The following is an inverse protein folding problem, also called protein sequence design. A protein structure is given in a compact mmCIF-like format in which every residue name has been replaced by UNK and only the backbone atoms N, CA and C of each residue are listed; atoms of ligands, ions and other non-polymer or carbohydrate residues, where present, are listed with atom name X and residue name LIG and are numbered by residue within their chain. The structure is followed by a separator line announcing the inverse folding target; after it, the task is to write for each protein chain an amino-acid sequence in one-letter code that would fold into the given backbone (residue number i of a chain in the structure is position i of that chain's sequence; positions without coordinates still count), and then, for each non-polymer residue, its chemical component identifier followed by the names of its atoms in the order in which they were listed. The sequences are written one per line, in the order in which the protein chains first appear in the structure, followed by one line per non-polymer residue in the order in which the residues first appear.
data_IF_714617260962
#
_entry.id   IF_714617260962
#
_cell.length_a   1.000
_cell.length_b   1.000
_cell.length_c   1.000
_cell.angle_alpha   90.00
_cell.angle_beta   90.00
_cell.angle_gamma   90.00
#
_symmetry.space_group_name_H-M   'P 1'
#
loop_
_entity.id
_entity.type
_entity.pdbx_description
1 polymer ?
#
# COMPACT_ATOMS: atom_id res chain seq x y z
N UNK A 1 -15.27 4.65 -27.84
CA UNK A 1 -13.92 4.24 -27.48
C UNK A 1 -13.62 5.36 -26.64
N UNK A 2 -13.55 5.07 -25.13
CA UNK A 2 -13.43 6.22 -24.29
C UNK A 2 -11.62 5.81 -23.93
N UNK A 3 -10.91 7.46 -24.27
CA UNK A 3 -9.38 7.19 -24.08
C UNK A 3 -9.52 6.86 -22.62
N UNK A 4 -8.96 6.02 -22.49
CA UNK A 4 -8.41 4.64 -21.12
C UNK A 4 -7.28 5.72 -20.72
N UNK A 5 -7.79 7.03 -19.66
CA UNK A 5 -6.46 8.42 -19.27
C UNK A 5 -5.97 6.97 -18.35
N UNK A 6 -4.12 7.50 -18.84
CA UNK A 6 -3.09 6.86 -17.99
C UNK A 6 -3.39 6.79 -16.33
N UNK A 7 -3.39 5.37 -16.22
CA UNK A 7 -3.24 5.20 -14.93
C UNK A 7 -2.44 5.72 -13.82
N UNK A 8 -2.31 6.54 -13.10
CA UNK A 8 -1.22 7.05 -12.31
C UNK A 8 -0.79 6.29 -11.75
N UNK A 9 0.74 6.48 -11.27
CA UNK A 9 1.37 5.86 -10.15
C UNK A 9 0.85 5.92 -8.48
N UNK A 10 1.10 4.82 -8.28
CA UNK A 10 0.61 4.93 -6.71
C UNK A 10 1.96 4.49 -6.05
N UNK A 11 1.94 4.39 -4.26
CA UNK A 11 2.81 4.54 -3.19
C UNK A 11 3.48 2.80 -3.64
N UNK A 12 2.45 1.81 -3.93
CA UNK A 12 3.15 0.81 -3.65
C UNK A 12 4.39 0.23 -4.87
N UNK A 13 3.44 1.02 -6.37
CA UNK A 13 4.94 0.67 -7.24
C UNK A 13 6.04 1.09 -7.41
N UNK A 14 6.41 1.94 -5.78
CA UNK A 14 7.79 1.95 -5.80
C UNK A 14 8.32 0.95 -4.91
N UNK A 15 7.76 0.05 -4.74
CA UNK A 15 8.05 -1.15 -4.24
C UNK A 15 7.88 -2.28 -5.39
N UNK A 16 7.45 -2.43 -6.60
CA UNK A 16 6.98 -3.58 -6.98
C UNK A 16 8.21 -3.17 -8.72
N UNK A 17 8.35 -1.93 -8.77
CA UNK A 17 9.31 -1.59 -10.08
C UNK A 17 10.92 -0.87 -9.49
N UNK A 18 11.63 -1.36 -10.43
CA UNK A 18 12.86 -0.80 -10.53
C UNK A 18 13.02 0.27 -9.80
N UNK A 19 13.95 0.86 -9.45
CA UNK A 19 14.24 2.05 -9.03
C UNK A 19 14.74 3.01 -9.90
N UNK A 20 15.25 2.29 -10.72
CA UNK A 20 16.39 3.16 -12.21
C UNK A 20 14.68 3.54 -13.10
N UNK A 21 14.16 2.69 -13.33
CA UNK A 21 12.47 2.93 -14.17
C UNK A 21 11.96 4.36 -13.56
N UNK A 22 11.60 4.13 -12.32
CA UNK A 22 10.88 4.90 -11.42
C UNK A 22 11.42 6.61 -11.33
N UNK A 23 13.06 6.57 -11.52
CA UNK A 23 13.49 7.40 -11.60
C UNK A 23 13.51 7.89 -12.67
N UNK A 24 13.05 7.40 -13.89
CA UNK A 24 13.13 8.04 -15.17
C UNK A 24 12.03 8.30 -15.23
N UNK A 25 11.03 7.65 -14.61
CA UNK A 25 9.37 7.88 -15.20
C UNK A 25 8.87 9.65 -14.43
N UNK A 26 10.21 9.54 -13.12
CA UNK A 26 9.43 10.89 -12.11
C UNK A 26 10.62 11.77 -12.49
N UNK A 27 11.45 11.72 -13.27
CA UNK A 27 12.80 12.54 -13.60
C UNK A 27 13.70 13.15 -12.46
N UNK A 28 13.90 11.93 -12.09
CA UNK A 28 14.91 12.34 -11.09
C UNK A 28 16.51 11.81 -10.90
N UNK A 29 17.17 12.75 -10.39
CA UNK A 29 18.51 12.78 -10.29
C UNK A 29 19.04 12.07 -9.08
N UNK A 30 19.90 11.50 -8.99
CA UNK A 30 20.48 10.36 -8.32
C UNK A 30 21.93 10.70 -7.75
N UNK A 31 22.56 11.51 -6.87
CA UNK A 31 23.67 12.07 -5.85
C UNK A 31 23.89 11.32 -4.61
N UNK A 32 24.78 10.71 -4.70
CA UNK A 32 25.86 10.69 -3.16
C UNK A 32 26.44 11.47 -2.27
N UNK A 33 26.10 12.16 -1.39
CA UNK A 33 26.84 12.76 -0.54
C UNK A 33 26.73 12.75 0.69
N UNK A 34 27.68 13.25 1.77
CA UNK A 34 27.37 12.97 3.07
C UNK A 34 26.18 13.57 3.51
N UNK A 35 25.09 13.25 4.57
CA UNK A 35 24.30 13.67 5.15
C UNK A 35 24.49 14.44 6.64
N UNK A 36 23.44 15.45 7.09
CA UNK A 36 23.74 15.19 8.32
C UNK A 36 22.74 14.73 9.61
N UNK A 37 23.81 14.32 10.56
CA UNK A 37 22.92 13.34 11.51
C UNK A 37 22.99 12.22 10.94
N UNK A 38 22.02 11.16 11.27
CA UNK A 38 22.54 10.11 11.46
C UNK A 38 21.25 9.80 9.78
N UNK A 39 21.10 10.49 8.64
CA UNK A 39 20.02 10.23 7.58
C UNK A 39 21.19 9.61 6.89
N UNK A 40 19.90 9.01 6.19
CA UNK A 40 21.12 7.85 5.25
C UNK A 40 20.50 8.01 3.57
N UNK A 41 19.24 8.88 3.86
CA UNK A 41 18.77 9.30 2.36
C UNK A 41 17.74 10.16 2.27
N UNK A 42 17.55 11.64 1.28
CA UNK A 42 17.02 12.64 1.00
C UNK A 42 16.03 12.29 -0.30
N UNK A 43 14.70 12.86 -0.21
CA UNK A 43 13.76 13.30 -1.23
C UNK A 43 13.91 14.73 -1.46
N UNK A 44 14.13 15.12 -2.05
CA UNK A 44 13.45 17.12 -2.54
C UNK A 44 12.97 17.26 -4.25
N UNK A 45 11.99 17.56 -3.77
CA UNK A 45 11.13 17.78 -5.07
C UNK A 45 11.16 19.28 -4.71
N UNK A 46 11.98 19.89 -5.79
CA UNK A 46 11.28 21.35 -5.67
C UNK A 46 11.48 22.04 -7.07
N UNK A 47 10.36 22.81 -7.42
CA UNK A 47 10.36 23.59 -8.63
C UNK A 47 10.21 22.88 -10.08
N UNK A 48 9.75 21.39 -10.17
CA UNK A 48 9.52 20.31 -11.23
C UNK A 48 10.53 19.49 -11.21
N UNK A 49 11.70 19.70 -10.32
CA UNK A 49 12.95 18.76 -9.92
C UNK A 49 12.54 17.81 -8.88
N UNK A 50 13.01 16.29 -9.22
CA UNK A 50 13.38 15.57 -8.04
C UNK A 50 14.66 14.95 -7.50
N UNK A 51 15.00 15.14 -6.49
CA UNK A 51 16.55 14.93 -6.29
C UNK A 51 16.21 14.38 -5.16
N UNK A 52 17.17 12.67 -5.40
CA UNK A 52 17.09 12.15 -4.26
C UNK A 52 18.90 11.81 -3.81
N UNK A 53 19.57 11.69 -2.85
CA UNK A 53 20.91 12.02 -2.09
C UNK A 53 20.70 10.60 -0.85
N UNK A 54 21.76 9.85 -1.43
CA UNK A 54 22.04 8.80 -0.06
C UNK A 54 23.07 9.22 -0.18
N UNK A 55 24.04 8.30 1.44
CA UNK A 55 24.92 8.62 1.86
C UNK A 55 25.74 7.71 1.20
N UNK A 56 27.45 7.59 0.94
CA UNK A 56 28.45 7.26 0.41
C UNK A 56 28.29 5.79 1.40
N UNK A 57 28.65 4.63 0.67
CA UNK A 57 29.55 3.22 1.30
C UNK A 57 28.32 2.37 1.80
N UNK A 58 26.88 3.07 1.40
CA UNK A 58 25.79 1.72 1.33
C UNK A 58 25.73 0.62 0.66
N UNK A 59 25.25 -0.61 1.12
CA UNK A 59 25.45 -1.67 -0.02
C UNK A 59 23.84 -1.07 -1.02
N UNK A 60 24.10 -1.54 -2.04
CA UNK A 60 23.19 -1.77 -3.47
C UNK A 60 21.36 -1.60 -2.55
N UNK A 61 21.58 -3.16 -1.92
CA UNK A 61 20.36 -3.16 -1.37
C UNK A 61 19.56 -2.12 -0.67
N UNK A 62 20.57 -1.90 0.61
CA UNK A 62 20.28 -1.03 1.10
C UNK A 62 20.22 0.50 0.62
N UNK A 63 20.64 0.82 -0.41
CA UNK A 63 20.40 1.99 -1.12
C UNK A 63 18.99 2.00 -1.80
N UNK A 64 18.56 1.10 -2.24
CA UNK A 64 17.82 1.20 -3.32
C UNK A 64 16.60 1.06 -2.25
N UNK A 65 16.63 0.09 -1.40
CA UNK A 65 15.09 0.12 -0.49
C UNK A 65 15.00 1.56 0.36
N UNK A 66 16.00 2.40 0.47
CA UNK A 66 15.75 3.78 1.54
C UNK A 66 15.17 4.52 0.04
N UNK A 67 15.49 4.12 -1.11
CA UNK A 67 14.94 4.99 -2.21
C UNK A 67 13.27 4.65 -2.39
N UNK A 68 13.25 3.49 -2.29
CA UNK A 68 11.51 3.44 -2.37
C UNK A 68 10.80 3.23 -1.73
N UNK A 69 11.54 3.81 -0.05
CA UNK A 69 10.64 3.91 0.77
C UNK A 69 10.08 5.85 0.59
N UNK A 70 11.24 6.48 0.18
CA UNK A 70 11.22 7.70 -0.42
C UNK A 70 10.85 8.11 -1.39
N UNK A 71 10.27 6.86 -2.67
CA UNK A 71 9.23 7.24 -3.53
C UNK A 71 7.88 7.11 -3.55
N UNK A 72 7.39 6.10 -2.60
CA UNK A 72 6.49 5.42 -1.90
C UNK A 72 6.01 6.73 -1.28
N UNK A 73 6.16 7.18 -0.36
CA UNK A 73 6.21 8.46 0.27
C UNK A 73 5.64 10.23 -0.47
N UNK A 74 6.49 9.85 -0.99
CA UNK A 74 6.65 11.30 -2.67
C UNK A 74 4.80 10.87 -3.56
N UNK A 75 4.85 9.70 -3.77
CA UNK A 75 3.71 9.13 -4.38
C UNK A 75 2.55 9.05 -3.69
N UNK A 76 2.63 8.37 -2.51
CA UNK A 76 1.55 8.67 -1.58
C UNK A 76 0.91 9.96 -1.01
N UNK A 77 1.48 10.94 -0.77
CA UNK A 77 1.65 11.79 -0.02
C UNK A 77 1.71 13.24 -0.90
N UNK A 78 2.59 13.32 -1.60
CA UNK A 78 2.88 14.77 -2.28
C UNK A 78 3.77 15.23 -2.21
N UNK A 79 4.86 15.37 -0.99
CA UNK A 79 5.27 15.78 -0.63
C UNK A 79 6.94 16.67 -0.71
N UNK A 80 7.57 17.75 -0.32
CA UNK A 80 8.43 18.81 -1.40
C UNK A 80 10.24 17.96 -0.90
N UNK A 81 9.77 17.58 0.63
CA UNK A 81 11.30 17.27 1.44
C UNK A 81 10.96 16.21 2.65
N UNK A 82 11.66 15.04 1.81
CA UNK A 82 11.37 13.79 2.78
C UNK A 82 12.62 13.23 3.09
N UNK A 83 12.91 12.73 4.45
CA UNK A 83 14.48 12.29 4.70
C UNK A 83 14.02 10.77 5.37
N UNK A 84 14.99 10.01 5.05
CA UNK A 84 14.96 8.84 5.78
C UNK A 84 16.43 8.05 6.46
N UNK A 85 16.05 7.64 8.02
CA UNK A 85 17.00 7.96 8.73
C UNK A 85 18.33 6.16 8.59
N UNK A 86 19.25 6.27 9.92
CA UNK A 86 19.59 4.89 10.05
C UNK A 86 19.00 3.45 10.31
N UNK A 87 17.90 3.79 11.42
CA UNK A 87 16.40 2.75 11.82
C UNK A 87 15.65 3.07 10.76
N UNK A 88 15.18 3.87 9.86
CA UNK A 88 14.52 4.06 8.54
C UNK A 88 13.66 4.98 9.20
N UNK A 89 13.68 4.70 10.03
CA UNK A 89 12.20 6.29 10.30
C UNK A 89 12.18 7.13 8.80
N UNK A 90 10.75 8.02 8.32
CA UNK A 90 10.76 8.81 7.89
C UNK A 90 10.36 9.99 8.38
N UNK A 91 11.24 11.21 8.23
CA UNK A 91 11.06 12.39 8.66
C UNK A 91 10.25 13.45 7.28
N UNK A 92 8.86 13.93 7.30
CA UNK A 92 8.65 15.02 6.73
C UNK A 92 8.97 16.59 7.10
N UNK A 93 9.86 17.32 6.50
CA UNK A 93 10.86 18.60 6.74
C UNK A 93 9.86 19.67 6.02
N UNK A 94 8.71 20.29 7.06
CA UNK A 94 8.11 21.54 6.52
C UNK A 94 8.98 22.92 6.57
N UNK A 95 10.63 22.88 7.19
CA UNK A 95 10.74 23.72 7.82
C UNK A 95 12.34 23.75 6.70
N UNK A 96 12.52 22.65 5.57
CA UNK A 96 13.61 23.38 4.76
C UNK A 96 13.34 24.24 3.44
N UNK A 97 12.05 24.72 3.23
CA UNK A 97 12.04 25.75 2.65
C UNK A 97 12.27 27.57 2.99
N UNK A 98 13.21 27.36 4.48
CA UNK A 98 13.96 28.68 4.77
C UNK A 98 15.48 28.61 3.93
N UNK A 99 15.64 29.10 3.11
CA UNK A 99 16.89 29.20 2.38
C UNK A 99 18.04 28.60 1.50
N UNK A 100 17.20 28.40 0.51
CA UNK A 100 18.48 27.65 -1.00
C UNK A 100 18.02 28.89 -1.52
N UNK A 101 19.45 29.88 -1.83
CA UNK A 101 19.21 30.80 -2.42
C UNK A 101 18.96 30.15 -3.92
N UNK A 102 17.69 30.50 -4.51
CA UNK A 102 18.36 30.17 -6.44
C UNK A 102 19.40 30.47 -7.00
N UNK A 103 20.18 31.48 -6.54
CA UNK A 103 21.34 31.80 -7.34
C UNK A 103 22.83 31.04 -7.04
N UNK A 104 22.72 30.31 -6.13
CA UNK A 104 23.71 29.10 -5.82
C UNK A 104 23.65 27.66 -6.77
N UNK A 105 22.28 27.46 -6.99
CA UNK A 105 21.81 26.10 -7.96
C UNK A 105 22.22 26.75 -9.51
N UNK A 106 23.30 26.13 -10.11
CA UNK A 106 23.67 26.50 -11.63
C UNK A 106 22.30 26.60 -12.27
N UNK A 107 21.72 27.60 -13.56
CA UNK A 107 20.54 27.52 -14.13
C UNK A 107 21.27 26.70 -15.35
N UNK A 108 21.06 25.31 -15.31
CA UNK A 108 20.84 24.53 -16.12
C UNK A 108 19.86 24.58 -16.44
N UNK A 109 19.41 24.46 -18.11
CA UNK A 109 18.10 24.43 -18.23
C UNK A 109 17.37 22.90 -17.93
N UNK A 110 16.26 23.42 -17.33
CA UNK A 110 15.61 21.58 -17.03
C UNK A 110 15.58 20.79 -18.29
N UNK A 111 16.20 19.77 -18.07
CA UNK A 111 16.09 18.92 -19.37
C UNK A 111 14.67 18.70 -19.54
N UNK A 112 14.30 19.05 -20.83
CA UNK A 112 12.91 19.49 -21.53
C UNK A 112 12.32 17.79 -21.08
N UNK A 113 11.86 18.19 -20.15
CA UNK A 113 10.49 16.88 -19.45
C UNK A 113 9.78 16.56 -21.58
N UNK A 114 10.75 15.86 -22.03
CA UNK A 114 9.92 15.02 -22.47
C UNK A 114 9.08 14.20 -22.05
N UNK A 115 7.47 14.28 -21.16
CA UNK A 115 7.01 13.05 -21.11
C UNK A 115 6.73 12.16 -22.12
N UNK A 116 8.06 11.56 -21.36
CA UNK A 116 8.26 9.90 -22.41
C UNK A 116 6.79 9.30 -22.47
N UNK A 117 5.86 9.62 -23.55
CA UNK A 117 4.73 8.37 -23.43
C UNK A 117 4.28 7.86 -22.54
N UNK A 118 2.97 8.85 -21.92
CA UNK A 118 2.70 7.95 -20.25
C UNK A 118 3.02 6.67 -20.74
N UNK A 119 3.33 5.80 -20.14
CA UNK A 119 3.56 4.37 -20.71
C UNK A 119 2.40 3.99 -19.60
N UNK A 120 1.42 3.38 -19.61
CA UNK A 120 0.31 2.91 -18.61
C UNK A 120 0.89 2.01 -17.92
N UNK A 121 1.27 2.66 -16.44
CA UNK A 121 2.29 1.95 -15.43
C UNK A 121 1.11 0.09 -15.39
N UNK A 122 0.42 -0.02 -15.84
CA UNK A 122 0.31 -1.86 -16.47
C UNK A 122 1.76 -2.27 -17.22
N UNK A 123 1.98 -1.28 -18.34
CA UNK A 123 2.91 -2.13 -19.12
C UNK A 123 4.43 -2.03 -18.46
N UNK A 124 4.47 -1.39 -17.71
CA UNK A 124 6.19 -1.46 -16.64
C UNK A 124 6.13 -2.75 -16.28
N UNK A 125 5.12 -3.55 -15.89
CA UNK A 125 5.07 -4.42 -15.26
C UNK A 125 5.37 -5.66 -15.91
N UNK A 126 5.49 -5.65 -17.27
CA UNK A 126 5.25 -7.04 -18.26
C UNK A 126 7.07 -7.52 -17.99
N UNK A 127 6.66 -8.79 -17.82
CA UNK A 127 8.17 -9.84 -17.32
C UNK A 127 8.96 -9.51 -16.45
N UNK A 128 7.83 -8.19 -15.22
CA UNK A 128 8.47 -8.75 -13.33
C UNK A 128 7.55 -9.75 -12.91
N UNK A 129 7.92 -10.01 -11.75
CA UNK A 129 7.74 -11.09 -11.04
C UNK A 129 6.46 -10.21 -9.98
N UNK A 130 6.24 -9.00 -10.78
CA UNK A 130 5.22 -8.72 -9.98
C UNK A 130 3.44 -8.30 -11.03
N UNK A 131 3.95 -8.83 -12.39
CA UNK A 131 2.76 -9.32 -13.30
C UNK A 131 1.82 -9.99 -13.11
N UNK A 132 0.80 -9.55 -13.56
CA UNK A 132 -0.43 -10.65 -13.26
C UNK A 132 -0.32 -11.56 -13.86
N UNK A 133 -0.50 -12.99 -13.05
CA UNK A 133 -0.21 -13.96 -13.97
C UNK A 133 -1.22 -14.40 -14.83
N UNK A 134 -2.54 -14.29 -15.07
CA UNK A 134 -3.68 -14.25 -16.00
C UNK A 134 -3.30 -13.01 -17.01
N UNK A 135 -2.95 -12.06 -16.73
CA UNK A 135 -3.28 -11.07 -17.15
C UNK A 135 -4.42 -9.96 -16.40
N UNK A 136 -4.33 -8.59 -17.13
CA UNK A 136 -5.30 -7.74 -16.45
C UNK A 136 -6.63 -8.34 -15.94
N UNK A 137 -7.35 -8.48 -15.42
CA UNK A 137 -9.30 -8.89 -15.24
C UNK A 137 -10.28 -7.64 -14.71
N UNK A 138 -11.40 -7.93 -14.57
CA UNK A 138 -12.37 -7.26 -13.71
C UNK A 138 -12.53 -7.35 -12.25
N UNK A 139 -12.93 -6.47 -11.54
CA UNK A 139 -13.11 -6.32 -10.52
C UNK A 139 -13.42 -7.31 -10.16
N UNK A 140 -14.59 -7.99 -10.32
CA UNK A 140 -14.79 -9.53 -10.41
C UNK A 140 -14.39 -10.41 -10.59
N UNK A 141 -14.17 -10.62 -11.32
CA UNK A 141 -12.81 -11.89 -12.01
C UNK A 141 -11.27 -11.95 -11.11
N UNK A 142 -11.25 -10.92 -10.60
CA UNK A 142 -9.92 -10.68 -9.77
C UNK A 142 -11.09 -11.12 -8.79
N UNK A 143 -11.99 -10.63 -7.57
CA UNK A 143 -12.37 -10.61 -6.51
C UNK A 143 -12.96 -12.38 -6.23
N UNK A 144 -13.13 -12.91 -7.40
CA UNK A 144 -13.30 -14.86 -7.95
C UNK A 144 -12.11 -15.04 -7.62
N UNK A 145 -10.83 -14.78 -8.16
CA UNK A 145 -9.37 -15.33 -8.25
C UNK A 145 -8.86 -15.16 -6.42
N UNK A 146 -9.16 -14.01 -5.82
CA UNK A 146 -9.02 -13.80 -4.41
C UNK A 146 -9.48 -14.64 -3.32
N UNK A 147 -11.27 -15.01 -3.60
CA UNK A 147 -11.75 -16.14 -2.73
C UNK A 147 -11.14 -17.45 -3.03
N UNK A 148 -10.97 -17.46 -4.40
CA UNK A 148 -9.94 -18.96 -4.50
C UNK A 148 -8.74 -19.14 -3.75
N UNK A 149 -7.86 -17.98 -3.41
CA UNK A 149 -6.70 -18.32 -2.65
C UNK A 149 -6.91 -18.17 -1.60
N UNK A 150 -8.03 -17.80 -0.63
CA UNK A 150 -8.62 -17.73 0.36
C UNK A 150 -8.85 -19.33 0.54
N UNK A 151 -9.56 -20.07 -0.26
CA UNK A 151 -10.63 -21.05 -0.07
C UNK A 151 -9.65 -22.12 -0.36
N UNK A 152 -8.79 -21.97 -0.91
CA UNK A 152 -7.71 -23.42 -1.72
C UNK A 152 -6.59 -22.94 -1.17
N UNK A 153 -6.05 -22.29 -1.13
CA UNK A 153 -4.38 -22.21 -1.15
C UNK A 153 -4.49 -21.95 0.73
N UNK A 154 -5.01 -21.09 1.42
CA UNK A 154 -5.90 -21.10 2.66
C UNK A 154 -6.34 -21.67 3.38
N UNK A 155 -6.64 -22.78 3.02
CA UNK A 155 -7.91 -23.88 3.47
C UNK A 155 -9.19 -22.76 4.02
N UNK A 156 -9.38 -21.52 3.72
CA UNK A 156 -10.21 -20.99 4.75
C UNK A 156 -11.43 -20.94 3.96
N UNK A 157 -12.42 -19.75 4.53
CA UNK A 157 -13.58 -19.42 4.31
C UNK A 157 -13.92 -18.25 3.50
N UNK A 158 -14.39 -18.06 2.36
CA UNK A 158 -14.67 -16.66 1.80
C UNK A 158 -15.56 -16.51 1.52
N UNK A 159 -16.74 -15.77 2.47
CA UNK A 159 -17.86 -15.62 2.41
C UNK A 159 -18.18 -13.65 1.88
N UNK A 160 -18.97 -13.30 1.73
CA UNK A 160 -19.95 -11.88 1.62
C UNK A 160 -20.98 -11.76 2.78
N UNK A 161 -20.31 -10.78 3.48
CA UNK A 161 -20.86 -10.28 4.73
C UNK A 161 -22.12 -10.15 4.33
N UNK A 162 -23.41 -11.07 5.41
CA UNK A 162 -24.81 -10.92 5.52
C UNK A 162 -25.16 -9.30 6.08
N UNK A 163 -26.36 -9.33 4.94
CA UNK A 163 -26.99 -8.06 5.87
C UNK A 163 -27.47 -7.72 7.03
N UNK A 164 -27.50 -8.66 7.90
CA UNK A 164 -28.32 -8.79 9.27
C UNK A 164 -27.06 -8.74 10.02
N UNK A 165 -25.60 -8.32 10.36
CA UNK A 165 -24.71 -8.48 10.87
C UNK A 165 -25.26 -8.24 12.39
N UNK A 166 -24.73 -8.53 13.67
CA UNK A 166 -24.33 -7.64 14.70
C UNK A 166 -24.04 -6.20 14.85
N UNK A 167 -23.68 -5.38 15.80
CA UNK A 167 -23.27 -4.61 15.91
C UNK A 167 -21.80 -4.08 15.62
N UNK A 168 -22.00 -3.46 14.21
CA UNK A 168 -20.28 -3.53 13.54
C UNK A 168 -19.76 -2.06 13.95
N UNK A 169 -18.18 -1.96 14.01
CA UNK A 169 -17.96 -0.36 14.19
C UNK A 169 -18.54 -0.06 13.10
N UNK A 170 -18.54 1.13 13.17
CA UNK A 170 -18.30 2.35 12.03
C UNK A 170 -17.56 2.44 10.93
N UNK A 171 -18.17 2.06 9.83
CA UNK A 171 -17.26 2.39 8.54
C UNK A 171 -16.27 0.80 8.09
N UNK A 172 -16.84 -0.01 8.87
CA UNK A 172 -16.02 -1.54 8.34
C UNK A 172 -16.25 -1.75 6.67
N UNK A 173 -15.40 -2.86 6.28
CA UNK A 173 -15.78 -2.82 5.34
C UNK A 173 -15.04 -4.73 4.82
N UNK A 174 -14.48 -5.18 6.03
CA UNK A 174 -14.57 -6.33 6.29
C UNK A 174 -14.28 -6.74 7.64
N UNK A 175 -14.34 -8.19 7.51
CA UNK A 175 -14.23 -9.29 9.05
C UNK A 175 -13.31 -10.05 8.72
N UNK A 176 -11.64 -10.32 9.06
CA UNK A 176 -10.85 -11.50 9.06
C UNK A 176 -11.31 -12.08 10.12
N UNK A 177 -11.24 -13.15 10.56
CA UNK A 177 -11.51 -14.14 11.93
C UNK A 177 -10.78 -15.52 11.63
N UNK A 178 -10.16 -16.37 12.43
CA UNK A 178 -9.23 -17.31 13.02
C UNK A 178 -10.27 -18.12 13.07
N UNK A 179 -9.84 -19.78 12.81
CA UNK A 179 -10.58 -20.87 12.88
C UNK A 179 -9.65 -21.65 13.37
N UNK A 180 -9.55 -23.26 13.85
CA UNK A 180 -9.07 -24.13 14.20
C UNK A 180 -9.90 -25.45 13.52
N UNK A 181 -9.21 -26.15 12.67
CA UNK A 181 -10.05 -27.63 12.50
C UNK A 181 -9.74 -28.65 13.38
N UNK A 182 -10.11 -29.65 13.40
CA UNK A 182 -10.21 -30.59 14.59
C UNK A 182 -8.53 -31.03 14.79
N UNK A 183 -7.66 -30.68 14.05
CA UNK A 183 -5.98 -31.16 14.24
C UNK A 183 -5.44 -29.52 14.59
N UNK A 184 -6.01 -28.87 15.07
CA UNK A 184 -5.64 -27.77 15.59
C UNK A 184 -4.94 -26.87 14.46
N UNK A 185 -5.05 -26.94 12.90
CA UNK A 185 -4.47 -26.31 12.00
C UNK A 185 -5.68 -25.05 11.66
N UNK A 186 -5.12 -23.69 11.41
CA UNK A 186 -5.33 -22.27 11.43
C UNK A 186 -6.03 -22.48 9.72
N UNK A 187 -7.44 -21.91 9.87
CA UNK A 187 -8.16 -21.42 8.69
C UNK A 187 -9.00 -19.98 8.84
N UNK A 188 -8.19 -19.47 8.04
CA UNK A 188 -9.21 -17.65 8.00
C UNK A 188 -10.58 -17.95 7.68
N UNK A 189 -11.20 -16.98 8.43
CA UNK A 189 -12.94 -16.67 7.69
C UNK A 189 -12.70 -15.51 7.37
N UNK A 190 -13.30 -14.79 6.06
CA UNK A 190 -12.75 -13.90 6.02
C UNK A 190 -14.54 -13.40 4.98
N UNK A 191 -14.92 -12.41 5.36
CA UNK A 191 -16.46 -11.74 5.00
C UNK A 191 -16.45 -10.22 4.73
N UNK A 192 -16.93 -9.64 3.08
CA UNK A 192 -16.30 -8.55 3.05
C UNK A 192 -18.06 -8.22 2.47
N UNK A 193 -17.85 -6.72 2.63
CA UNK A 193 -19.35 -6.00 2.48
C UNK A 193 -19.80 -6.47 0.29
N UNK A 194 -20.71 -6.48 0.65
CA UNK A 194 -21.06 -6.13 -1.13
C UNK A 194 -21.65 -5.13 -1.52
N UNK A 195 -22.42 -4.16 -0.43
CA UNK A 195 -22.67 -2.98 -1.21
C UNK A 195 -21.74 -1.65 -0.83
N UNK A 196 -20.36 -2.05 -1.37
CA UNK A 196 -19.62 -1.51 -1.96
C UNK A 196 -19.38 -1.21 -2.94
N UNK A 197 -18.77 -0.41 -3.82
CA UNK A 197 -18.04 -0.35 -4.77
C UNK A 197 -17.17 -1.41 -5.10
N UNK A 198 -16.97 -1.94 -6.29
CA UNK A 198 -16.53 -3.72 -7.20
C UNK A 198 -15.03 -3.25 -6.61
N UNK A 199 -14.66 -2.03 -7.19
CA UNK A 199 -13.07 -1.23 -7.43
C UNK A 199 -12.76 -1.51 -5.43
N UNK A 200 -13.30 -1.07 -4.57
CA UNK A 200 -13.07 -1.52 -3.05
C UNK A 200 -13.16 -2.24 -2.58
N UNK A 201 -14.50 -3.80 -3.23
CA UNK A 201 -14.38 -4.42 -2.77
C UNK A 201 -13.12 -6.02 -2.44
N UNK A 202 -12.69 -5.26 -4.12
CA UNK A 202 -11.76 -6.06 -4.63
C UNK A 202 -10.23 -5.63 -3.97
N UNK A 203 -10.03 -4.67 -3.43
CA UNK A 203 -8.72 -4.37 -2.63
C UNK A 203 -8.52 -4.92 -1.29
N UNK A 204 -10.27 -4.90 -0.57
CA UNK A 204 -10.70 -5.32 0.72
C UNK A 204 -10.04 -7.04 0.30
N UNK A 205 -10.75 -7.70 -0.07
CA UNK A 205 -10.37 -8.53 -0.54
C UNK A 205 -9.26 -8.86 -0.58
N UNK A 206 -8.19 -8.24 -1.12
CA UNK A 206 -6.79 -8.41 -1.49
C UNK A 206 -5.97 -8.10 -0.02
N UNK A 207 -6.46 -7.29 0.45
CA UNK A 207 -5.86 -6.83 2.08
C UNK A 207 -6.48 -7.97 3.09
N UNK A 208 -7.62 -8.53 2.62
CA UNK A 208 -8.10 -9.62 3.43
C UNK A 208 -7.21 -11.10 3.56
N UNK A 209 -6.87 -11.37 2.43
CA UNK A 209 -5.70 -12.90 1.78
C UNK A 209 -4.32 -12.23 2.10
N UNK A 210 -3.89 -11.34 2.13
CA UNK A 210 -2.56 -10.74 2.85
C UNK A 210 -2.61 -10.69 4.16
N UNK A 211 -3.60 -10.54 4.94
CA UNK A 211 -3.87 -10.06 6.30
C UNK A 211 -4.16 -11.54 7.04
N UNK A 212 -4.30 -12.86 6.35
CA UNK A 212 -5.04 -14.02 6.83
C UNK A 212 -3.58 -14.67 6.30
N UNK A 213 -2.69 -14.65 5.73
CA UNK A 213 -0.83 -15.15 5.19
C UNK A 213 -0.55 -14.31 6.14
N UNK A 214 -0.58 -13.60 6.77
CA UNK A 214 0.68 -12.92 7.92
C UNK A 214 0.39 -12.27 8.98
N UNK A 215 -0.83 -13.12 9.95
CA UNK A 215 -1.91 -13.11 11.31
C UNK A 215 -0.81 -13.12 12.20
N UNK A 216 0.42 -13.87 12.33
CA UNK A 216 1.78 -13.45 13.64
C UNK A 216 1.92 -12.54 13.05
N UNK A 217 2.20 -11.54 12.24
CA UNK A 217 3.11 -10.47 11.89
C UNK A 217 2.40 -9.12 12.19
N UNK A 218 0.93 -9.71 12.49
CA UNK A 218 -0.05 -8.12 12.59
C UNK A 218 0.18 -7.58 13.73
N UNK A 219 0.86 -6.23 13.58
CA UNK A 219 0.67 -5.60 15.14
C UNK A 219 -0.77 -5.14 15.77
N UNK A 220 -1.73 -5.74 15.84
CA UNK A 220 -2.53 -5.43 15.97
C UNK A 220 -3.51 -6.89 16.84
N UNK A 221 -3.87 -6.58 17.77
CA UNK A 221 -4.60 -7.72 18.09
C UNK A 221 -6.78 -8.01 18.13
N UNK A 222 -6.63 -9.11 17.46
CA UNK A 222 -8.53 -9.11 17.37
C UNK A 222 -9.23 -8.90 18.81
N UNK A 223 -10.58 -9.21 18.78
CA UNK A 223 -11.17 -8.40 19.51
C UNK A 223 -11.16 -10.09 20.48
N UNK A 224 -12.47 -10.20 21.22
CA UNK A 224 -12.39 -11.14 22.14
C UNK A 224 -12.95 -12.49 21.69
N UNK A 225 -13.26 -12.16 20.21
CA UNK A 225 -13.65 -13.34 19.57
C UNK A 225 -12.83 -13.86 18.37
N UNK A 226 -11.80 -13.40 18.41
CA UNK A 226 -10.20 -13.43 17.32
C UNK A 226 -10.80 -12.76 15.90
N UNK A 227 -12.01 -11.89 15.72
CA UNK A 227 -11.72 -11.27 14.80
C UNK A 227 -11.11 -9.74 14.61
N UNK A 228 -10.51 -9.48 13.43
CA UNK A 228 -10.13 -8.29 12.78
C UNK A 228 -11.16 -7.41 12.36
N UNK A 229 -11.60 -6.17 12.33
CA UNK A 229 -12.38 -5.50 11.73
C UNK A 229 -11.30 -4.39 10.52
N UNK A 230 -11.92 -4.57 9.28
CA UNK A 230 -10.72 -4.19 8.68
C UNK A 230 -11.62 -2.73 7.75
N UNK A 231 -11.46 -1.30 8.25
CA UNK A 231 -12.09 -0.36 7.57
C UNK A 231 -12.31 -0.19 6.01
N UNK A 232 -13.15 0.81 5.69
CA UNK A 232 -13.13 1.19 4.02
C UNK A 232 -12.22 2.05 4.05
N UNK A 233 -11.54 2.96 4.69
CA UNK A 233 -10.73 3.71 4.32
C UNK A 233 -9.46 3.78 3.57
N UNK A 234 -9.07 4.01 2.62
CA UNK A 234 -8.00 3.72 2.19
C UNK A 234 -6.45 4.51 1.98
N UNK A 235 -5.34 4.31 2.15
CA UNK A 235 -4.32 4.94 2.57
C UNK A 235 -3.16 4.38 1.49
N UNK A 236 -2.18 4.95 1.19
CA UNK A 236 -1.31 4.99 0.61
C UNK A 236 -0.32 3.41 1.15
N UNK A 237 0.34 2.82 0.45
CA UNK A 237 1.21 1.77 1.14
C UNK A 237 2.73 2.54 0.90
N UNK A 238 3.08 3.00 2.04
CA UNK A 238 4.08 3.01 2.31
C UNK A 238 5.52 2.53 2.55
N UNK A 239 5.05 1.74 2.96
CA UNK A 239 6.43 0.63 3.47
C UNK A 239 5.98 -0.87 3.27
N UNK A 240 6.70 -1.85 3.73
CA UNK A 240 6.74 -3.49 3.61
C UNK A 240 5.14 -3.85 4.88
N UNK A 241 5.12 -4.79 4.80
CA UNK A 241 4.07 -5.12 5.50
C UNK A 241 2.66 -5.93 4.93
N UNK A 242 1.29 -5.67 5.63
CA UNK A 242 0.40 -6.52 5.03
C UNK A 242 -0.26 -5.58 3.74
N UNK A 243 -0.11 -4.31 3.48
CA UNK A 243 -0.84 -3.33 2.92
C UNK A 243 0.29 -3.53 1.46
N UNK A 244 1.58 -3.36 1.77
CA UNK A 244 2.40 -4.01 0.23
C UNK A 244 2.32 -5.16 -0.21
N UNK A 245 2.05 -5.96 0.76
CA UNK A 245 1.12 -7.49 0.34
C UNK A 245 -0.13 -8.10 -0.26
N UNK A 246 -0.83 -7.05 0.33
CA UNK A 246 -2.74 -6.55 -0.01
C UNK A 246 -2.47 -6.30 -1.76
N UNK A 247 -1.46 -5.15 -2.05
CA UNK A 247 -1.39 -4.31 -3.16
C UNK A 247 -0.87 -5.82 -4.82
N UNK A 248 0.53 -6.19 -3.94
CA UNK A 248 1.13 -7.03 -4.83
C UNK A 248 0.56 -8.17 -5.17
N UNK A 249 -0.86 -8.68 -4.18
CA UNK A 249 -1.83 -10.00 -4.06
C UNK A 249 -2.39 -9.35 -5.18
N UNK A 250 -3.52 -8.24 -5.40
CA UNK A 250 -4.49 -7.72 -6.28
C UNK A 250 -3.93 -7.80 -7.27
N UNK A 251 -2.59 -7.40 -7.61
CA UNK A 251 -1.68 -7.25 -8.86
C UNK A 251 -2.08 -8.38 -9.09
N UNK A 252 -1.12 -9.34 -8.55
CA UNK A 252 -1.22 -10.88 -9.33
C UNK A 252 -2.29 -11.33 -9.64
N UNK A 253 -3.20 -11.18 -8.91
CA UNK A 253 -4.78 -11.55 -9.24
C UNK A 253 -5.14 -10.77 -10.41
N UNK A 254 -4.46 -9.97 -10.74
CA UNK A 254 -5.01 -9.29 -12.48
C UNK A 254 -5.69 -8.01 -12.16
N UNK A 255 -5.61 -7.68 -11.10
CA UNK A 255 -6.10 -6.19 -10.80
C UNK A 255 -4.76 -5.30 -10.55
N UNK A 256 -5.46 -3.67 -10.94
CA UNK A 256 -4.69 -2.87 -11.22
C UNK A 256 -4.89 -2.62 -9.45
N UNK A 257 -4.18 -2.51 -8.40
CA UNK A 257 -5.06 -1.97 -7.17
C UNK A 257 -4.81 -0.51 -6.89
N UNK A 258 -5.57 0.12 -6.24
CA UNK A 258 -5.75 1.24 -6.05
C UNK A 258 -4.39 1.69 -4.48
N UNK A 259 -4.73 2.57 -3.56
CA UNK A 259 -4.28 2.40 -2.15
C UNK A 259 -4.84 1.03 -1.48
N UNK A 260 -3.99 0.20 -0.37
CA UNK A 260 -3.89 -0.56 -0.25
C UNK A 260 -4.00 -0.85 1.55
N UNK A 261 -3.81 0.30 1.89
CA UNK A 261 -3.44 0.29 3.55
C UNK A 261 -4.81 0.70 4.03
N UNK A 262 -5.25 0.21 4.75
CA UNK A 262 -6.84 -0.43 5.04
C UNK A 262 -6.31 -0.46 7.13
N UNK A 263 -7.19 0.35 7.73
CA UNK A 263 -7.34 0.81 9.33
C UNK A 263 -7.70 -0.73 9.64
N UNK A 264 -7.25 -1.50 11.17
CA UNK A 264 -7.85 -2.22 11.87
C UNK A 264 -8.53 -1.26 12.69
N UNK A 265 -10.31 -1.49 12.70
CA UNK A 265 -10.78 -1.31 14.04
C UNK A 265 -10.95 -1.45 15.21
N UNK A 266 -11.01 -0.76 15.98
CA UNK A 266 -11.44 -1.36 17.59
C UNK A 266 -13.20 -1.69 17.50
N UNK A 267 -13.31 -2.96 18.30
CA UNK A 267 -14.42 -3.84 18.46
C UNK A 267 -15.59 -2.25 18.55
N UNK A 268 -16.79 -2.69 18.75
CA UNK A 268 -17.55 -1.80 18.90
C UNK A 268 -17.88 -1.96 20.96
N UNK A 269 -17.78 -0.83 20.99
CA UNK A 269 -18.23 -0.80 23.18
C UNK A 269 -19.40 -1.83 23.04
N UNK A 270 -19.08 -2.94 23.69
CA UNK A 270 -20.16 -3.44 24.31
C UNK A 270 -21.11 -2.36 24.86
N UNK A 271 -22.47 -2.19 24.09
CA UNK A 271 -23.43 -1.45 24.34
C UNK A 271 -23.76 -2.29 25.85
N UNK A 272 -23.58 -1.53 27.30
CA UNK A 272 -23.89 -1.83 28.69
C UNK A 272 -25.34 -2.19 28.59
N UNK A 273 -25.94 -3.70 29.00
CA UNK A 273 -27.03 -4.05 28.57
C UNK A 273 -27.43 -3.13 29.56
N UNK A 274 -28.54 -2.30 29.75
CA UNK A 274 -29.43 -1.60 30.15
C UNK A 274 -29.93 -2.71 31.07
N UNK A 275 -30.22 -2.78 32.35
CA UNK A 275 -30.65 -4.19 32.59
C UNK A 275 -32.16 -3.51 32.96
N UNK A 276 -33.17 -4.59 32.81
CA UNK A 276 -34.51 -4.46 32.56
C UNK A 276 -35.42 -3.80 33.27
N UNK A 277 -35.50 -2.38 33.19
CA UNK A 277 -36.76 -1.70 33.30
C UNK A 277 -37.68 -2.60 34.71
N UNK A 278 -37.33 -2.54 35.74
CA UNK A 278 -37.92 -3.46 36.75
C UNK A 278 -39.43 -2.56 36.83
N UNK A 279 -40.15 -3.95 36.41
CA UNK A 279 -41.53 -3.73 36.51
C UNK A 279 -42.84 -2.88 37.57
#
# INVERSE_FOLDING_TARGET
MTEQAASPLRAHDAWALPVEVLGDILGVTFSERELIDDHQAWLIALRGRILVITVPGLSEEAKKHRIRRLFAEHIGHGWAAITVDSEEEVTFAETFLEEVDPEDVPAVDPPEVRTKQSKEVRELYEGSAYAPLHGWRSDEESIAALRTLITDALAGTAEDMPEEVYPLPDGVGAMVAIGYDDQGVLHPLVWVRTDIPSGLRADLWGYCAALSASLDRVDAEPDENGIFYVGMERSPVTGPGVALLAAVIAQRMGRRPEDCAFPLLAPPAQAEEAPPLAA
#
